data_IF_244101196963
#
_entry.id   IF_244101196963
#
_cell.length_a   1.000
_cell.length_b   1.000
_cell.length_c   1.000
_cell.angle_alpha   90.00
_cell.angle_beta   90.00
_cell.angle_gamma   90.00
#
_symmetry.space_group_name_H-M   'P 1'
#
loop_
_entity.id
_entity.type
_entity.pdbx_description
1 polymer ?
#
# COMPACT_ATOMS: atom_id res chain seq x y z
N UNK A 1 -27.12 -6.27 -4.44
CA UNK A 1 -25.38 -6.91 -3.53
C UNK A 1 -25.38 -5.56 -2.69
N UNK A 2 -25.01 -5.89 -1.83
CA UNK A 2 -23.57 -5.14 -1.04
C UNK A 2 -22.94 -4.41 -1.34
N UNK A 3 -22.01 -3.36 -1.42
CA UNK A 3 -21.14 -3.20 -2.21
C UNK A 3 -19.63 -2.49 -1.07
N UNK A 4 -18.73 -2.75 -0.87
CA UNK A 4 -17.59 -2.52 -0.67
C UNK A 4 -16.52 -1.65 -1.41
N UNK A 5 -16.87 -0.43 -0.88
CA UNK A 5 -15.58 0.88 -1.44
C UNK A 5 -14.39 0.90 -0.34
N UNK A 6 -13.21 0.58 -1.17
CA UNK A 6 -11.98 0.66 -0.67
C UNK A 6 -11.20 2.10 -1.08
N UNK A 7 -10.70 2.46 -0.42
CA UNK A 7 -10.13 3.40 -1.24
C UNK A 7 -8.53 3.84 -0.64
N UNK A 8 -7.79 4.79 -0.88
CA UNK A 8 -6.15 5.09 -1.08
C UNK A 8 -5.74 6.25 -1.21
N UNK A 9 -5.05 7.09 -0.32
CA UNK A 9 -4.32 8.30 -0.23
C UNK A 9 -3.75 8.66 0.31
N UNK A 10 -2.71 9.09 -0.64
CA UNK A 10 -1.39 9.90 -0.12
C UNK A 10 -1.69 11.21 0.09
N UNK A 11 -2.39 11.78 1.67
CA UNK A 11 -2.74 12.93 1.38
C UNK A 11 -1.47 14.05 2.11
N UNK A 12 -0.59 13.69 1.87
CA UNK A 12 0.97 14.82 2.18
C UNK A 12 0.49 15.78 3.12
N UNK A 13 0.38 15.30 4.50
CA UNK A 13 0.03 15.94 5.33
C UNK A 13 -1.79 16.25 5.83
N UNK A 14 -1.95 15.33 6.21
CA UNK A 14 -3.42 15.51 6.94
C UNK A 14 -3.99 16.80 7.82
N UNK A 15 -3.09 17.77 8.18
CA UNK A 15 -3.36 18.91 8.86
C UNK A 15 -3.91 19.50 8.35
N UNK A 16 -3.02 19.90 6.57
CA UNK A 16 -3.47 20.90 5.57
C UNK A 16 -4.36 20.37 4.97
N UNK A 17 -5.04 19.14 4.56
CA UNK A 17 -5.90 18.48 3.82
C UNK A 17 -7.02 18.00 4.37
N UNK A 18 -7.26 18.64 5.77
CA UNK A 18 -8.15 17.74 6.44
C UNK A 18 -9.98 18.27 5.96
N UNK A 19 -9.93 19.55 5.98
CA UNK A 19 -11.26 19.81 4.90
C UNK A 19 -11.09 19.31 3.86
N UNK A 20 -10.01 19.14 3.11
CA UNK A 20 -10.39 18.38 1.53
C UNK A 20 -10.68 17.16 1.78
N UNK A 21 -9.85 16.45 2.98
CA UNK A 21 -10.22 14.38 3.38
C UNK A 21 -11.83 14.71 3.43
N UNK A 22 -12.30 15.63 4.72
CA UNK A 22 -13.70 15.68 5.05
C UNK A 22 -14.81 16.01 3.36
N UNK A 23 -14.38 16.49 2.46
CA UNK A 23 -15.35 17.10 1.41
C UNK A 23 -15.40 16.02 0.71
N UNK A 24 -14.32 14.69 0.46
CA UNK A 24 -14.28 13.91 -0.42
C UNK A 24 -14.64 12.80 0.21
N UNK A 25 -14.32 12.70 1.65
CA UNK A 25 -15.09 11.42 2.64
C UNK A 25 -17.08 11.61 2.21
N UNK A 26 -17.31 12.82 2.44
CA UNK A 26 -19.35 13.10 2.21
C UNK A 26 -19.45 12.91 1.04
N UNK A 27 -18.44 13.27 -0.27
CA UNK A 27 -18.80 12.87 -1.27
C UNK A 27 -18.93 11.33 -2.53
N UNK A 28 -17.66 11.10 -1.85
CA UNK A 28 -17.50 9.80 -2.02
C UNK A 28 -17.97 8.59 -1.20
N UNK A 29 -18.08 8.85 -0.17
CA UNK A 29 -18.81 7.84 1.16
C UNK A 29 -18.05 6.72 0.97
N UNK A 30 -16.57 6.40 0.87
CA UNK A 30 -16.08 4.88 0.88
C UNK A 30 -16.12 4.48 1.93
N UNK A 31 -15.89 2.89 2.33
CA UNK A 31 -16.45 2.21 3.37
C UNK A 31 -14.79 1.90 4.17
N UNK A 32 -14.34 2.34 3.43
CA UNK A 32 -12.96 1.88 4.16
C UNK A 32 -11.83 2.77 3.25
N UNK A 33 -10.68 3.74 4.21
CA UNK A 33 -9.81 4.52 3.70
C UNK A 33 -8.08 4.12 4.19
N UNK A 34 -7.03 4.12 3.26
CA UNK A 34 -6.06 3.85 3.55
C UNK A 34 -5.32 5.09 3.33
N UNK A 35 -4.56 5.76 4.08
CA UNK A 35 -4.07 7.31 4.21
C UNK A 35 -2.60 7.14 4.08
N UNK A 36 -1.85 7.75 3.61
CA UNK A 36 -0.49 8.12 3.50
C UNK A 36 0.08 9.42 3.79
N UNK A 37 1.50 9.43 4.22
CA UNK A 37 2.04 10.55 4.73
C UNK A 37 1.30 11.75 5.43
N UNK A 38 0.35 10.97 6.45
CA UNK A 38 -0.74 12.19 7.63
C UNK A 38 0.25 12.77 8.29
N UNK A 39 1.80 12.79 8.87
CA UNK A 39 2.80 13.43 8.88
C UNK A 39 2.25 14.49 10.16
N UNK A 40 1.35 13.35 11.12
CA UNK A 40 1.35 14.13 12.63
C UNK A 40 1.40 12.58 13.35
N UNK A 41 2.22 13.22 14.71
CA UNK A 41 2.21 12.29 15.63
C UNK A 41 0.80 11.74 16.17
N UNK A 42 0.86 10.20 16.97
CA UNK A 42 -0.53 9.73 17.20
C UNK A 42 -1.99 10.76 18.23
N UNK A 43 -1.03 11.72 19.16
CA UNK A 43 -1.62 12.75 20.15
C UNK A 43 -2.16 13.82 19.29
N UNK A 44 -2.00 13.77 17.72
CA UNK A 44 -2.38 14.62 16.76
C UNK A 44 -3.91 14.22 15.88
N UNK A 45 -3.65 12.91 15.76
CA UNK A 45 -4.30 12.85 15.01
C UNK A 45 -5.82 12.51 15.53
N UNK A 46 -6.87 13.15 14.25
CA UNK A 46 -7.71 13.99 14.66
C UNK A 46 -9.32 13.03 15.08
N UNK A 47 -9.20 12.30 16.06
CA UNK A 47 -10.21 11.25 16.06
C UNK A 47 -11.32 11.66 15.95
N UNK A 48 -11.68 12.36 16.91
CA UNK A 48 -13.20 13.16 16.69
C UNK A 48 -14.10 13.44 16.06
N UNK A 49 -12.99 14.31 15.21
CA UNK A 49 -13.64 14.84 14.17
C UNK A 49 -13.84 13.53 12.84
N UNK A 50 -13.15 12.64 12.50
CA UNK A 50 -13.52 11.67 12.05
C UNK A 50 -14.79 10.87 12.53
N UNK A 51 -14.94 10.00 13.89
CA UNK A 51 -15.58 10.02 14.52
C UNK A 51 -17.32 10.36 14.05
N UNK A 52 -17.06 12.05 14.27
CA UNK A 52 -17.79 12.70 13.95
C UNK A 52 -18.79 12.93 12.61
N UNK A 53 -17.74 12.72 11.36
CA UNK A 53 -18.17 11.82 10.38
C UNK A 53 -18.34 10.47 9.81
N UNK A 54 -18.38 9.99 10.86
CA UNK A 54 -18.91 8.25 10.61
C UNK A 54 -17.59 7.15 10.81
N UNK A 55 -16.22 7.38 10.71
CA UNK A 55 -15.12 6.87 10.54
C UNK A 55 -14.39 6.61 12.24
N UNK A 56 -14.61 5.01 12.34
CA UNK A 56 -13.42 4.42 13.45
C UNK A 56 -12.09 4.85 12.63
N UNK A 57 -11.02 4.71 13.34
CA UNK A 57 -9.70 4.97 12.76
C UNK A 57 -8.65 4.38 13.86
N UNK A 58 -7.70 3.14 12.96
CA UNK A 58 -6.20 2.91 13.32
C UNK A 58 -5.23 3.73 12.63
N UNK A 59 -4.26 4.29 13.30
CA UNK A 59 -3.33 4.87 12.72
C UNK A 59 -1.99 4.91 13.40
N UNK A 60 -0.83 4.73 12.45
CA UNK A 60 0.24 5.17 13.13
C UNK A 60 1.45 6.15 12.86
N UNK A 61 1.53 7.06 13.55
CA UNK A 61 2.23 8.37 13.22
C UNK A 61 3.26 8.90 13.56
N UNK A 62 3.98 9.84 12.94
CA UNK A 62 5.58 10.09 13.58
C UNK A 62 5.18 12.16 13.25
N UNK A 63 6.32 12.66 13.92
CA UNK A 63 6.78 14.19 14.13
C UNK A 63 7.14 14.27 12.51
N UNK A 64 6.31 15.27 11.92
CA UNK A 64 6.47 15.49 10.55
C UNK A 64 6.79 14.80 9.39
N UNK A 65 7.11 13.76 9.37
CA UNK A 65 7.26 12.63 7.94
C UNK A 65 6.59 11.76 8.06
N UNK A 66 6.45 10.46 7.39
CA UNK A 66 5.34 9.51 7.14
C UNK A 66 4.46 9.42 8.02
N UNK A 67 3.60 8.34 8.49
CA UNK A 67 2.37 8.48 9.12
C UNK A 67 1.61 7.62 7.67
N UNK A 68 0.54 6.76 8.76
CA UNK A 68 0.07 5.78 7.87
C UNK A 68 -1.43 5.72 8.72
N UNK A 69 -2.66 5.48 7.85
CA UNK A 69 -3.96 5.34 9.01
C UNK A 69 -5.00 4.47 8.02
N UNK A 70 -5.94 3.63 9.14
CA UNK A 70 -6.99 3.05 8.09
C UNK A 70 -8.04 3.81 8.68
N UNK A 71 -8.91 4.27 8.02
CA UNK A 71 -10.27 4.77 8.82
C UNK A 71 -11.52 3.66 7.78
N UNK A 72 -12.31 3.56 8.87
CA UNK A 72 -13.53 2.53 8.54
C UNK A 72 -14.65 3.21 9.01
N UNK A 73 -15.93 2.59 8.29
CA UNK A 73 -17.36 3.15 8.75
C UNK A 73 -17.40 1.28 10.03
N UNK A 74 -16.74 0.52 9.71
CA UNK A 74 -16.91 -0.36 10.81
C UNK A 74 -15.19 -0.65 11.80
N UNK A 75 -15.49 -0.47 12.73
CA UNK A 75 -14.35 -0.71 13.75
C UNK A 75 -13.92 -1.65 13.41
N UNK A 76 -12.23 -1.23 13.13
CA UNK A 76 -11.02 -2.05 13.18
C UNK A 76 -10.75 -2.89 14.50
N UNK A 77 -10.10 -4.07 13.72
CA UNK A 77 -10.05 -5.10 14.63
C UNK A 77 -8.62 -5.58 14.41
N UNK A 78 -7.55 -6.46 15.61
CA UNK A 78 -6.42 -7.05 15.37
C UNK A 78 -5.46 -5.81 14.20
N UNK A 79 -5.59 -4.77 15.24
CA UNK A 79 -4.53 -3.42 14.52
C UNK A 79 -3.21 -3.93 14.90
N UNK A 80 -2.13 -3.82 13.59
CA UNK A 80 -0.90 -3.80 13.72
C UNK A 80 0.14 -3.36 13.30
N UNK A 81 1.26 -2.01 13.64
CA UNK A 81 1.58 -1.33 12.89
C UNK A 81 3.43 -2.08 12.92
N UNK A 82 3.08 -3.15 12.35
CA UNK A 82 4.87 -3.44 11.96
C UNK A 82 4.73 -4.05 10.45
N UNK A 83 5.97 -4.66 10.08
CA UNK A 83 5.44 -5.38 9.24
C UNK A 83 5.85 -6.99 9.61
N UNK A 84 5.15 -7.45 10.96
CA UNK A 84 5.13 -8.97 11.06
C UNK A 84 6.90 -9.33 11.70
N UNK A 85 7.83 -8.86 11.43
CA UNK A 85 9.12 -9.04 11.99
C UNK A 85 9.61 -8.26 13.35
N UNK A 86 11.03 -9.33 13.50
CA UNK A 86 11.65 -8.69 14.81
C UNK A 86 12.68 -7.47 14.52
N UNK A 87 12.10 -6.77 13.36
CA UNK A 87 13.13 -5.49 12.70
C UNK A 87 12.22 -4.86 13.08
N UNK A 88 12.21 -3.84 14.17
CA UNK A 88 12.41 -2.31 14.51
C UNK A 88 12.61 -1.41 13.45
N UNK A 89 11.43 -0.92 12.73
CA UNK A 89 11.64 0.26 12.12
C UNK A 89 11.28 1.61 12.31
N UNK A 90 12.11 2.39 12.41
CA UNK A 90 11.36 3.50 13.01
C UNK A 90 10.50 4.20 12.69
N UNK A 91 9.67 4.22 11.17
CA UNK A 91 9.00 5.15 10.31
C UNK A 91 8.07 4.77 10.47
N UNK A 92 7.17 5.01 10.68
CA UNK A 92 5.73 4.73 10.73
C UNK A 92 4.89 4.73 8.86
N UNK A 93 5.18 3.77 8.77
CA UNK A 93 5.22 3.35 6.93
C UNK A 93 4.07 2.04 6.56
N UNK A 94 3.34 1.18 8.03
CA UNK A 94 2.50 0.49 7.79
C UNK A 94 1.75 0.19 9.07
N UNK A 95 0.30 0.01 8.42
CA UNK A 95 -0.79 -0.18 9.79
C UNK A 95 -1.41 -1.18 8.58
N UNK A 96 -1.83 -2.43 9.45
CA UNK A 96 -2.79 -3.29 9.04
C UNK A 96 -4.05 -3.72 9.98
N UNK A 97 -5.39 -4.09 9.56
CA UNK A 97 -6.44 -4.26 10.50
C UNK A 97 -7.42 -5.10 9.55
N UNK A 98 -7.90 -5.46 10.40
CA UNK A 98 -8.75 -6.75 9.91
C UNK A 98 -10.35 -6.01 10.11
N UNK A 99 -11.23 -5.77 9.13
CA UNK A 99 -12.15 -4.96 8.59
C UNK A 99 -13.53 -6.10 8.11
N UNK A 100 -14.36 -6.02 8.79
CA UNK A 100 -14.78 -7.85 8.42
C UNK A 100 -14.14 -8.93 8.01
N UNK A 101 -14.45 -9.26 7.00
CA UNK A 101 -13.41 -10.21 6.52
C UNK A 101 -12.83 -9.85 6.14
N UNK A 102 -11.65 -8.62 5.53
CA UNK A 102 -11.15 -8.71 4.58
C UNK A 102 -9.79 -8.13 6.07
N UNK A 103 -8.16 -8.18 5.43
CA UNK A 103 -7.07 -8.41 6.41
C UNK A 103 -6.98 -6.61 5.21
N UNK A 104 -6.83 -5.45 5.69
CA UNK A 104 -6.54 -4.50 4.82
C UNK A 104 -5.29 -3.79 5.42
N UNK A 105 -4.28 -3.23 4.85
CA UNK A 105 -2.86 -2.97 4.67
C UNK A 105 -2.93 -1.40 4.54
N UNK A 106 -2.34 -0.56 5.36
CA UNK A 106 -2.26 0.86 4.68
C UNK A 106 -0.91 1.06 4.97
N UNK A 107 0.28 1.12 3.60
CA UNK A 107 1.42 0.83 2.92
C UNK A 107 1.85 2.48 2.64
N UNK A 108 3.13 3.00 3.06
CA UNK A 108 4.13 4.45 2.63
C UNK A 108 5.30 3.83 1.86
N UNK A 109 5.70 2.80 1.09
CA UNK A 109 6.79 2.56 1.03
C UNK A 109 8.00 3.52 0.64
N UNK A 110 9.18 3.30 1.06
CA UNK A 110 10.11 4.35 0.84
C UNK A 110 10.04 5.21 -0.14
N UNK A 111 10.34 6.35 -0.69
CA UNK A 111 10.73 6.64 -2.04
C UNK A 111 12.42 6.57 -2.62
N UNK A 112 13.23 5.79 -1.37
CA UNK A 112 14.08 6.00 -2.38
C UNK A 112 15.45 6.68 -2.49
N UNK A 113 14.94 7.96 -2.58
CA UNK A 113 15.62 9.17 -2.69
C UNK A 113 16.78 8.91 -4.69
N UNK A 114 17.33 8.15 -5.13
CA UNK A 114 18.16 7.78 -5.80
C UNK A 114 18.42 6.20 -6.17
N UNK A 115 18.48 5.75 -7.27
CA UNK A 115 18.94 4.13 -7.83
C UNK A 115 20.57 4.09 -7.11
N UNK A 116 20.57 3.60 -6.41
CA UNK A 116 21.94 2.60 -5.82
C UNK A 116 22.92 3.60 -4.35
N UNK A 117 21.52 4.69 -4.05
CA UNK A 117 21.71 4.95 -2.85
C UNK A 117 21.78 4.07 -1.42
N UNK A 118 22.09 4.22 -0.14
CA UNK A 118 21.43 3.56 0.85
C UNK A 118 20.05 3.50 1.08
N UNK A 119 19.34 4.63 0.69
CA UNK A 119 18.24 4.64 1.25
C UNK A 119 17.13 3.91 -0.44
N UNK A 120 17.85 3.47 -1.21
CA UNK A 120 17.14 2.75 -2.30
C UNK A 120 17.04 1.55 -2.17
N UNK A 121 18.43 0.96 -1.39
CA UNK A 121 18.97 -0.16 -0.48
C UNK A 121 17.94 -0.68 0.45
N UNK A 122 17.42 0.37 1.20
CA UNK A 122 16.54 0.13 2.32
C UNK A 122 14.91 0.37 2.00
N UNK A 123 14.96 0.66 0.64
CA UNK A 123 13.68 0.67 0.02
C UNK A 123 13.34 -0.67 -0.66
N UNK A 124 14.26 -1.33 -1.53
CA UNK A 124 14.30 -2.84 -1.63
C UNK A 124 14.73 -3.96 -0.71
N UNK A 125 15.31 -3.78 1.02
CA UNK A 125 15.07 -3.95 1.63
C UNK A 125 13.79 -4.10 2.23
N UNK A 126 13.12 -3.01 2.65
CA UNK A 126 11.30 -2.88 3.01
C UNK A 126 10.12 -4.05 1.92
N UNK A 127 10.72 -3.61 0.86
CA UNK A 127 9.91 -4.35 0.11
C UNK A 127 9.69 -6.34 0.15
N UNK A 128 11.20 -6.60 0.35
CA UNK A 128 11.16 -8.12 0.61
C UNK A 128 10.52 -8.12 1.93
N UNK A 129 11.04 -7.30 3.10
CA UNK A 129 9.83 -7.42 4.61
C UNK A 129 8.53 -7.50 3.91
N UNK A 130 7.96 -6.58 3.29
CA UNK A 130 6.54 -6.37 3.08
C UNK A 130 5.99 -8.08 2.26
N UNK A 131 6.99 -8.23 1.33
CA UNK A 131 6.17 -9.56 0.59
C UNK A 131 6.56 -10.60 1.71
N UNK A 132 7.72 -10.74 2.90
CA UNK A 132 7.55 -12.14 3.51
C UNK A 132 6.41 -11.99 4.72
N UNK A 133 5.69 -10.53 4.68
CA UNK A 133 4.66 -10.58 5.90
C UNK A 133 3.75 -10.89 5.09
N UNK A 134 3.60 -10.52 4.19
CA UNK A 134 2.57 -10.96 3.38
C UNK A 134 1.86 -12.35 2.98
N UNK A 135 2.97 -12.81 2.73
CA UNK A 135 3.07 -13.80 2.34
C UNK A 135 2.73 -15.37 3.66
N UNK A 136 3.33 -14.52 4.61
CA UNK A 136 2.68 -14.97 5.58
C UNK A 136 1.26 -15.19 6.44
N UNK A 137 0.60 -14.20 6.03
CA UNK A 137 -0.69 -13.74 6.30
C UNK A 137 -1.76 -15.51 5.60
N UNK A 138 -1.25 -15.48 4.30
CA UNK A 138 -1.48 -16.48 3.06
C UNK A 138 -1.83 -17.61 3.52
N UNK A 139 -0.65 -17.98 4.59
CA UNK A 139 0.18 -19.40 5.15
C UNK A 139 -1.04 -19.36 6.81
N UNK A 140 -1.44 -18.24 7.53
CA UNK A 140 -2.01 -18.41 8.37
C UNK A 140 -2.82 -19.08 7.90
N UNK A 141 -4.09 -17.95 7.34
CA UNK A 141 -5.09 -18.34 6.76
C UNK A 141 -5.41 -20.01 6.27
N UNK A 142 -4.18 -20.30 5.91
CA UNK A 142 -4.54 -21.94 5.61
C UNK A 142 -4.19 -22.93 6.59
N UNK A 143 -3.33 -22.44 7.50
CA UNK A 143 -3.41 -23.05 8.54
C UNK A 143 -4.40 -23.50 9.82
N UNK A 144 -5.06 -22.00 9.79
CA UNK A 144 -6.03 -22.18 10.88
C UNK A 144 -4.93 -21.71 12.30
N UNK A 145 -3.50 -21.80 12.93
CA UNK A 145 -2.55 -22.03 13.76
C UNK A 145 -2.54 -19.84 13.89
N UNK A 146 -3.26 -19.10 14.60
CA UNK A 146 -2.66 -17.75 14.41
C UNK A 146 -2.05 -18.13 15.88
N UNK A 147 -0.77 -17.94 15.81
CA UNK A 147 0.39 -18.12 16.84
C UNK A 147 1.28 -18.45 17.09
N UNK A 148 2.24 -19.32 16.36
CA UNK A 148 3.51 -19.70 16.03
C UNK A 148 4.42 -18.82 14.97
N UNK A 149 5.14 -18.19 15.27
CA UNK A 149 5.92 -17.26 13.94
C UNK A 149 7.41 -17.64 14.73
N UNK A 150 8.38 -18.07 14.06
CA UNK A 150 9.78 -18.12 14.39
C UNK A 150 10.45 -18.47 15.06
N UNK A 151 10.92 -19.66 15.20
CA UNK A 151 12.20 -19.69 16.71
C UNK A 151 13.65 -19.78 15.51
N UNK A 152 14.36 -18.83 15.61
CA UNK A 152 15.72 -19.17 14.74
C UNK A 152 16.14 -19.77 15.43
N UNK A 153 16.70 -21.58 14.02
CA UNK A 153 17.76 -22.16 14.37
C UNK A 153 19.07 -21.72 14.92
N UNK A 154 19.45 -21.65 16.21
CA UNK A 154 21.27 -21.47 16.18
C UNK A 154 21.97 -22.23 15.34
N UNK A 155 22.78 -21.81 14.48
CA UNK A 155 24.17 -22.27 14.43
C UNK A 155 24.06 -21.55 12.54
N UNK A 156 24.72 -20.50 12.35
CA UNK A 156 25.61 -20.25 11.11
C UNK A 156 26.83 -19.21 11.61
N UNK A 157 27.76 -19.89 11.45
CA UNK A 157 29.41 -19.45 11.66
C UNK A 157 29.75 -18.49 10.39
N UNK A 158 30.60 -17.50 10.81
CA UNK A 158 31.15 -16.47 10.50
C UNK A 158 31.90 -16.81 9.25
N UNK A 159 31.93 -16.20 8.30
CA UNK A 159 32.73 -15.95 6.95
C UNK A 159 31.98 -16.75 5.69
N UNK A 160 32.10 -15.56 4.96
CA UNK A 160 32.76 -15.76 3.42
C UNK A 160 31.88 -14.68 2.77
N UNK A 161 33.15 -13.57 2.86
CA UNK A 161 32.84 -12.16 1.30
C UNK A 161 32.90 -13.04 0.08
N UNK A 162 31.65 -13.23 -0.29
CA UNK A 162 31.79 -13.21 -2.13
C UNK A 162 30.52 -12.98 -2.50
N UNK A 163 30.15 -12.17 -3.49
CA UNK A 163 29.11 -12.12 -4.56
C UNK A 163 28.48 -13.40 -4.93
N UNK A 164 26.44 -13.62 -4.25
CA UNK A 164 26.13 -14.23 -5.25
C UNK A 164 24.79 -14.08 -5.43
N UNK A 165 23.83 -13.49 -6.24
CA UNK A 165 22.23 -13.57 -6.87
C UNK A 165 21.26 -13.96 -6.15
N UNK A 166 20.56 -13.06 -5.58
CA UNK A 166 19.51 -13.08 -4.77
C UNK A 166 18.56 -14.13 -6.04
N UNK A 167 18.74 -15.20 -6.35
CA UNK A 167 17.79 -16.80 -7.01
C UNK A 167 17.25 -17.36 -6.26
N UNK A 168 15.28 -16.65 -6.65
CA UNK A 168 14.69 -17.20 -6.62
C UNK A 168 15.14 -18.82 -6.09
N UNK A 169 14.47 -19.12 -5.03
CA UNK A 169 14.09 -20.88 -4.84
C UNK A 169 12.28 -20.44 -4.71
N UNK A 170 11.70 -21.73 -5.85
CA UNK A 170 10.20 -21.77 -5.66
C UNK A 170 9.57 -21.97 -4.54
N UNK A 171 8.60 -20.84 -4.10
CA UNK A 171 7.78 -21.73 -2.97
C UNK A 171 7.16 -22.62 -3.83
N UNK A 172 7.43 -24.37 -2.77
CA UNK A 172 6.59 -24.99 -3.18
C UNK A 172 5.21 -25.04 -2.57
N UNK A 173 4.46 -25.07 -3.34
CA UNK A 173 2.57 -24.51 -3.37
C UNK A 173 2.45 -26.21 -2.47
N UNK A 174 2.22 -26.08 -1.08
CA UNK A 174 1.94 -27.01 -0.36
C UNK A 174 0.14 -26.72 -0.23
N UNK A 175 -0.32 -27.71 -1.04
CA UNK A 175 -1.95 -27.82 -0.91
C UNK A 175 -2.85 -27.56 0.27
N UNK A 176 -3.49 -26.13 0.56
CA UNK A 176 -4.50 -25.62 1.04
C UNK A 176 -5.28 -26.68 1.49
N UNK A 177 -5.43 -27.42 2.82
CA UNK A 177 -6.46 -28.22 3.30
C UNK A 177 -7.83 -27.35 3.02
N UNK A 178 -8.53 -28.75 2.06
CA UNK A 178 -10.05 -27.88 1.80
C UNK A 178 -10.60 -27.63 3.07
N UNK A 179 -11.45 -26.03 3.72
CA UNK A 179 -11.82 -25.92 4.22
C UNK A 179 -11.77 -24.71 5.52
N UNK A 180 -10.40 -24.35 5.43
CA UNK A 180 -10.38 -23.27 6.21
C UNK A 180 -10.59 -22.44 5.17
N UNK A 181 -11.25 -20.77 6.23
CA UNK A 181 -12.21 -19.57 5.54
C UNK A 181 -10.51 -18.72 5.29
N UNK A 182 -10.26 -18.57 3.98
CA UNK A 182 -8.99 -17.35 3.78
C UNK A 182 -9.49 -16.46 3.87
N UNK A 183 -8.55 -15.59 4.52
CA UNK A 183 -9.10 -13.89 4.70
C UNK A 183 -8.80 -13.13 3.59
N UNK A 184 -9.30 -12.32 3.23
CA UNK A 184 -9.46 -11.79 1.83
C UNK A 184 -8.31 -10.58 2.05
N UNK A 185 -7.54 -10.06 1.49
CA UNK A 185 -6.41 -9.27 1.40
C UNK A 185 -6.21 -8.12 0.42
N UNK A 186 -6.17 -6.79 1.18
CA UNK A 186 -6.51 -5.45 0.46
C UNK A 186 -4.66 -5.19 1.03
N UNK A 187 -4.09 -4.85 0.08
CA UNK A 187 -2.90 -3.71 0.03
C UNK A 187 -2.68 -2.60 -0.61
N UNK A 188 -3.78 -1.40 0.72
CA UNK A 188 -3.34 -0.43 -0.29
C UNK A 188 -2.23 0.47 0.09
N UNK A 189 -2.14 1.59 -0.97
CA UNK A 189 -1.24 2.75 -0.69
C UNK A 189 0.09 3.53 -1.39
N UNK A 190 0.57 3.93 -0.89
CA UNK A 190 1.70 4.59 -2.20
C UNK A 190 3.29 3.68 -1.97
N UNK A 191 3.25 3.30 -3.02
CA UNK A 191 3.76 1.91 -3.40
C UNK A 191 5.59 2.27 -3.73
N UNK A 192 5.37 3.91 -4.25
CA UNK A 192 6.52 4.60 -5.10
C UNK A 192 7.05 4.37 -6.03
N UNK A 193 6.57 3.07 -6.63
CA UNK A 193 6.91 2.85 -8.05
C UNK A 193 5.73 2.84 -8.88
N UNK A 194 6.12 3.12 -9.64
CA UNK A 194 5.04 2.68 -11.50
C UNK A 194 5.53 1.50 -11.64
N UNK A 195 4.89 0.49 -11.83
CA UNK A 195 4.53 -0.55 -12.09
C UNK A 195 5.55 -1.00 -13.55
N UNK A 196 4.78 -0.45 -14.49
CA UNK A 196 4.99 -0.76 -15.76
C UNK A 196 5.36 0.92 -16.88
N UNK A 197 5.69 0.62 -17.68
CA UNK A 197 5.74 1.99 -18.62
C UNK A 197 4.38 2.69 -18.80
N UNK A 198 3.40 2.23 -19.40
CA UNK A 198 2.69 2.89 -19.14
C UNK A 198 1.49 3.35 -18.15
N UNK A 199 2.62 2.93 -16.88
CA UNK A 199 2.50 4.06 -15.33
C UNK A 199 2.92 5.11 -15.54
N UNK A 200 3.89 5.58 -16.46
CA UNK A 200 4.69 6.98 -16.34
C UNK A 200 3.92 7.82 -17.90
N UNK A 201 4.17 9.22 -17.78
CA UNK A 201 3.85 10.03 -18.85
C UNK A 201 4.91 9.90 -20.50
N UNK A 202 5.67 9.30 -20.07
CA UNK A 202 7.26 9.25 -20.67
C UNK A 202 8.08 7.94 -20.26
N UNK A 203 7.62 7.11 -20.71
CA UNK A 203 9.06 5.75 -20.21
C UNK A 203 10.43 6.06 -20.99
N UNK A 204 10.65 6.88 -21.83
CA UNK A 204 12.07 6.87 -21.88
C UNK A 204 12.50 7.78 -21.01
N UNK A 205 11.97 9.21 -20.56
CA UNK A 205 12.75 10.07 -19.53
C UNK A 205 12.71 8.96 -17.99
N UNK A 206 12.00 8.25 -17.66
CA UNK A 206 11.46 7.74 -16.37
C UNK A 206 12.67 6.08 -16.48
N UNK A 207 13.00 6.11 -18.20
CA UNK A 207 13.99 4.65 -17.90
C UNK A 207 14.51 4.33 -16.79
N UNK A 208 14.78 3.80 -15.82
CA UNK A 208 15.56 3.98 -14.67
C UNK A 208 16.07 4.46 -13.71
N UNK A 209 15.28 5.62 -13.71
CA UNK A 209 14.99 6.42 -12.86
C UNK A 209 14.44 5.52 -11.43
N UNK A 210 14.48 6.80 -10.11
CA UNK A 210 13.73 6.25 -9.27
C UNK A 210 12.02 5.96 -9.01
N UNK A 211 12.01 5.07 -8.78
CA UNK A 211 10.46 4.80 -9.13
C UNK A 211 9.92 3.84 -10.07
N UNK A 212 11.34 4.14 -11.09
CA UNK A 212 10.75 3.33 -12.55
C UNK A 212 12.90 2.28 -12.68
N UNK A 213 12.71 2.26 -12.10
CA UNK A 213 14.23 1.53 -11.92
C UNK A 213 13.64 -0.21 -12.14
N UNK A 214 14.57 -1.13 -12.61
CA UNK A 214 14.38 -2.21 -12.39
C UNK A 214 13.79 -3.11 -11.46
N UNK A 215 15.05 -2.59 -10.02
CA UNK A 215 14.94 -3.41 -9.52
C UNK A 215 14.03 -2.74 -8.37
N UNK A 216 13.26 -1.93 -8.44
CA UNK A 216 12.17 -1.07 -7.78
C UNK A 216 10.75 -1.90 -8.91
N UNK A 217 10.55 -1.98 -9.88
CA UNK A 217 9.60 -3.03 -10.58
C UNK A 217 9.62 -4.80 -10.15
N UNK A 218 10.88 -5.02 -10.17
CA UNK A 218 11.02 -6.27 -9.65
C UNK A 218 10.58 -6.58 -8.88
N UNK A 219 10.84 -5.94 -7.66
CA UNK A 219 10.16 -5.49 -5.91
C UNK A 219 8.53 -5.70 -5.95
N UNK A 220 8.14 -4.88 -6.69
CA UNK A 220 6.76 -4.43 -6.92
C UNK A 220 6.30 -6.48 -7.52
N UNK A 221 6.41 -6.54 -8.71
CA UNK A 221 6.02 -8.04 -9.50
C UNK A 221 5.99 -9.09 -8.36
N UNK A 222 7.22 -8.92 -7.58
CA UNK A 222 7.77 -9.79 -6.57
C UNK A 222 6.01 -9.89 -5.60
N UNK A 223 5.36 -9.03 -4.93
CA UNK A 223 4.07 -8.61 -4.24
C UNK A 223 3.19 -9.15 -5.37
N UNK A 224 2.58 -9.02 -6.43
CA UNK A 224 2.22 -9.72 -7.42
C UNK A 224 2.39 -11.36 -7.41
N UNK A 225 3.53 -11.57 -7.44
CA UNK A 225 3.90 -13.12 -7.60
C UNK A 225 3.25 -14.11 -6.53
N UNK A 226 3.30 -13.38 -5.39
CA UNK A 226 2.36 -14.27 -4.09
C UNK A 226 0.91 -14.50 -4.07
N UNK A 227 0.42 -13.88 -5.55
CA UNK A 227 -1.12 -14.04 -5.72
C UNK A 227 -1.94 -12.57 -5.02
N UNK A 228 -1.05 -11.68 -5.21
CA UNK A 228 -1.89 -10.27 -5.07
C UNK A 228 -2.11 -9.76 -6.86
N UNK A 229 -3.04 -9.10 -7.02
CA UNK A 229 -3.49 -8.71 -8.38
C UNK A 229 -4.08 -6.90 -7.73
N UNK A 230 -3.63 -6.26 -9.17
CA UNK A 230 -4.02 -4.41 -9.53
C UNK A 230 -5.37 -4.59 -9.82
N UNK A 231 -6.17 -4.42 -9.24
CA UNK A 231 -7.15 -3.73 -8.89
C UNK A 231 -7.51 -3.06 -9.90
N UNK A 232 -6.79 -1.72 -10.32
CA UNK A 232 -7.39 -1.03 -11.37
C UNK A 232 -6.62 -1.56 -12.36
N UNK A 233 -5.98 -2.33 -12.51
CA UNK A 233 -5.13 -2.96 -14.11
C UNK A 233 -6.63 -3.95 -14.22
N UNK A 234 -7.60 -4.62 -13.91
CA UNK A 234 -8.68 -5.62 -13.71
C UNK A 234 -9.70 -4.47 -14.99
N UNK A 235 -9.70 -3.44 -14.92
CA UNK A 235 -10.46 -2.58 -15.42
C UNK A 235 -10.11 -1.34 -16.35
N UNK A 236 -9.04 -0.73 -16.49
CA UNK A 236 -7.89 0.02 -16.75
C UNK A 236 -6.75 -0.25 -18.24
N UNK A 237 -6.97 -0.96 -18.96
CA UNK A 237 -5.88 -2.05 -19.23
C UNK A 237 -4.70 -0.75 -20.09
N UNK A 238 -5.48 0.70 -20.29
CA UNK A 238 -4.49 1.19 -20.92
C UNK A 238 -3.74 2.45 -20.37
N UNK A 239 -2.56 3.25 -20.49
CA UNK A 239 -1.64 4.32 -20.02
C UNK A 239 -2.63 5.67 -19.81
N UNK A 240 -1.79 6.63 -19.10
CA UNK A 240 -2.56 7.72 -18.76
C UNK A 240 -3.44 7.56 -17.32
N UNK A 241 -3.70 6.90 -16.50
CA UNK A 241 -4.22 7.00 -15.35
C UNK A 241 -3.10 7.02 -14.04
N UNK A 242 -3.05 8.51 -14.50
CA UNK A 242 -1.91 8.50 -12.68
C UNK A 242 -2.17 8.79 -11.93
N UNK A 243 -1.85 8.84 -10.32
CA UNK A 243 -2.13 8.78 -8.93
C UNK A 243 -1.08 10.24 -8.62
N UNK A 244 0.18 10.11 -9.50
CA UNK A 244 0.93 11.59 -8.71
C UNK A 244 1.26 12.26 -9.66
N UNK A 245 1.32 13.31 -9.60
CA UNK A 245 2.25 14.70 -10.16
C UNK A 245 2.79 15.77 -9.61
N UNK A 246 4.24 15.94 -9.54
CA UNK A 246 5.20 16.87 -8.99
C UNK A 246 4.54 18.11 -9.33
N UNK A 247 4.74 18.94 -8.07
CA UNK A 247 3.92 20.13 -7.94
C UNK A 247 4.92 21.21 -8.80
N UNK A 248 5.70 20.88 -9.39
CA UNK A 248 6.90 21.98 -9.87
C UNK A 248 6.39 20.84 -11.67
N UNK A 249 7.39 22.68 -12.34
CA UNK A 249 6.80 22.71 -14.05
C UNK A 249 5.65 22.06 -14.48
N UNK A 250 4.30 22.48 -14.16
CA UNK A 250 3.58 22.76 -14.40
C UNK A 250 2.93 21.31 -14.50
N UNK A 251 3.19 20.08 -14.14
CA UNK A 251 3.31 19.00 -14.23
C UNK A 251 1.47 18.22 -14.17
N UNK A 252 0.87 18.37 -13.54
CA UNK A 252 -0.45 18.25 -13.27
C UNK A 252 -1.10 18.77 -14.70
N UNK A 253 -0.87 20.19 -15.07
CA UNK A 253 -2.08 20.96 -16.13
C UNK A 253 -1.44 19.76 -17.50
N UNK A 254 -0.08 19.74 -17.48
CA UNK A 254 0.86 18.69 -18.57
C UNK A 254 -0.14 17.44 -18.91
N UNK A 255 -0.43 16.98 -17.70
CA UNK A 255 -0.83 15.53 -17.28
C UNK A 255 0.35 14.73 -17.23
N UNK A 256 1.39 15.48 -16.69
CA UNK A 256 2.99 14.41 -16.91
C UNK A 256 3.00 14.14 -15.45
N UNK A 257 2.09 12.53 -15.32
CA UNK A 257 1.68 12.07 -14.08
C UNK A 257 3.00 10.72 -13.80
N UNK A 258 2.64 9.96 -13.07
CA UNK A 258 2.79 8.91 -12.63
C UNK A 258 1.94 7.69 -12.10
N UNK A 259 1.24 6.62 -12.25
CA UNK A 259 0.62 5.79 -11.32
C UNK A 259 1.78 5.12 -9.93
N UNK A 260 1.74 6.03 -8.82
CA UNK A 260 2.66 4.68 -7.78
C UNK A 260 1.96 4.59 -6.50
N UNK A 261 0.32 4.94 -6.88
CA UNK A 261 -0.78 4.30 -5.56
C UNK A 261 -1.87 3.25 -6.47
N UNK A 262 -1.47 2.33 -5.76
CA UNK A 262 -2.42 0.96 -5.70
C UNK A 262 -3.22 0.44 -4.90
N UNK A 263 -4.04 -0.22 -5.04
CA UNK A 263 -4.80 -1.21 -4.44
C UNK A 263 -4.30 -2.68 -4.95
N UNK A 264 -3.82 -3.45 -4.19
CA UNK A 264 -3.69 -5.23 -4.99
C UNK A 264 -4.61 -5.33 -3.45
N UNK A 265 -5.01 -6.61 -4.26
CA UNK A 265 -6.25 -7.66 -3.80
C UNK A 265 -5.76 -9.36 -4.07
N UNK A 266 -6.19 -9.76 -2.88
CA UNK A 266 -5.98 -11.46 -2.90
C UNK A 266 -6.69 -11.50 -4.09
N UNK A 267 -6.65 -12.98 -4.65
CA UNK A 267 -7.11 -13.41 -5.78
C UNK A 267 -8.52 -13.24 -5.18
N UNK A 268 -9.08 -13.77 -3.94
CA UNK A 268 -10.66 -14.09 -3.68
C UNK A 268 -10.91 -12.88 -3.93
N UNK A 269 -10.76 -11.69 -3.39
CA UNK A 269 -11.16 -10.10 -3.20
C UNK A 269 -11.25 -9.78 -4.75
N UNK A 270 -10.30 -10.01 -5.69
CA UNK A 270 -10.06 -9.33 -6.81
C UNK A 270 -11.17 -10.00 -7.86
N UNK A 271 -11.29 -11.08 -7.15
CA UNK A 271 -12.53 -11.59 -7.99
C UNK A 271 -14.40 -10.78 -7.71
N UNK A 272 -14.02 -10.18 -6.74
CA UNK A 272 -15.27 -9.81 -6.24
C UNK A 272 -15.23 -8.40 -6.86
N UNK A 273 -13.87 -7.78 -7.45
CA UNK A 273 -13.96 -5.97 -7.71
C UNK A 273 -14.71 -5.88 -9.04
N UNK A 274 -15.46 -4.83 -8.71
CA UNK A 274 -16.29 -4.46 -10.05
C UNK A 274 -15.94 -2.79 -10.63
N UNK A 275 -15.10 -2.26 -9.90
CA UNK A 275 -15.28 -1.32 -10.43
C UNK A 275 -13.64 -0.67 -9.95
N UNK A 276 -12.67 -0.13 -10.62
CA UNK A 276 -12.17 0.68 -9.50
C UNK A 276 -11.23 2.15 -10.53
N UNK A 277 -10.78 3.16 -9.66
CA UNK A 277 -10.51 4.09 -10.46
C UNK A 277 -9.79 5.13 -9.38
N UNK A 278 -8.89 6.76 -10.16
CA UNK A 278 -8.65 7.67 -9.64
C UNK A 278 -9.40 8.77 -9.66
N UNK A 279 -9.17 9.04 -8.32
CA UNK A 279 -10.12 10.70 -8.09
C UNK A 279 -9.40 11.67 -8.10
N UNK A 280 -9.03 12.24 -9.70
CA UNK A 280 -7.78 12.76 -10.49
C UNK A 280 -8.64 14.60 -10.48
N UNK A 281 -9.83 14.49 -10.24
CA UNK A 281 -10.11 15.77 -9.92
C UNK A 281 -9.90 16.34 -8.17
N UNK A 282 -9.42 15.60 -7.39
CA UNK A 282 -9.17 15.99 -5.97
C UNK A 282 -7.57 16.63 -5.70
N UNK A 283 -7.13 16.83 -7.40
CA UNK A 283 -5.61 17.29 -7.69
C UNK A 283 -6.05 19.25 -8.29
N UNK A 284 -7.45 19.23 -8.22
CA UNK A 284 -7.45 20.68 -8.50
C UNK A 284 -7.80 21.26 -7.35
N UNK A 285 -7.86 22.76 -7.22
CA UNK A 285 -8.20 23.89 -6.26
C UNK A 285 -6.98 24.21 -5.56
N UNK A 286 -7.27 24.41 -4.51
CA UNK A 286 -6.73 25.25 -3.20
C UNK A 286 -5.65 24.44 -2.34
N UNK A 287 -3.96 24.24 -2.11
CA UNK A 287 -3.37 23.10 -1.26
C UNK A 287 -3.33 21.97 -1.79
N UNK A 288 -3.87 20.91 -2.95
CA UNK A 288 -3.95 20.06 -3.48
C UNK A 288 -2.64 19.04 -2.56
N UNK A 289 -2.65 18.05 -2.63
CA UNK A 289 -2.11 16.89 -2.24
C UNK A 289 -1.59 16.08 -3.79
N UNK A 290 -0.23 16.33 -3.83
CA UNK A 290 0.28 15.61 -4.68
C UNK A 290 0.12 14.23 -5.56
N UNK A 291 -0.24 13.70 -4.87
CA UNK A 291 -1.41 12.50 -5.21
C UNK A 291 -3.13 12.35 -5.03
N UNK A 292 -3.52 11.57 -6.12
CA UNK A 292 -5.18 11.51 -6.11
C UNK A 292 -5.75 10.21 -5.65
N UNK A 293 -6.73 10.36 -5.00
CA UNK A 293 -7.22 9.01 -4.29
C UNK A 293 -7.18 8.15 -4.89
N UNK A 294 -7.32 6.62 -5.01
CA UNK A 294 -7.48 5.57 -5.59
C UNK A 294 -8.21 4.92 -4.97
N UNK A 295 -9.04 4.33 -5.83
CA UNK A 295 -10.45 3.48 -5.29
C UNK A 295 -10.85 2.32 -5.86
N UNK A 296 -11.08 1.09 -5.10
CA UNK A 296 -11.96 -0.28 -5.84
C UNK A 296 -13.26 -0.31 -4.56
N UNK A 297 -14.11 -1.31 -5.94
CA UNK A 297 -15.47 -1.48 -4.81
C UNK A 297 -15.80 -2.81 -5.40
N UNK A 298 -15.72 -3.40 -4.29
CA UNK A 298 -16.03 -4.87 -4.43
C UNK A 298 -17.40 -5.53 -3.98
N UNK A 299 -18.07 -6.33 -4.60
CA UNK A 299 -19.15 -6.79 -4.37
C UNK A 299 -19.21 -8.34 -3.04
N UNK A 300 -19.76 -8.31 -2.05
CA UNK A 300 -20.38 -8.92 -0.73
C UNK A 300 -20.90 -10.24 -0.99
#
# INVERSE_FOLDING_TARGET
MTRVKIASWNINSLRKRQDRLFTWLEQTNPDIVCLQETKCTDEQFPVLALQAAGYHSAYHGEKSYNGVAILSKTEPRDVRASLCDEVVDPQARVIAAKIHNVRVYSIYAPNGQAVGSPAYDYKLKWYARLRACLAGEEDVAASGKAGQLFQPSEGARKDDANRKSWATQPIDTIGCPSGAKRVDLAVCGDFNVAPEDIDTYDPELWRGAIMCSEGERAAFRQLCDIGLIDTLRLHHKGGGNFSWWDYRMLSFPKNRGLRIDAILASKSLAEKCVAAGIDREMRKGNEPSDHAPVWAEFEE
#
